data_IF_555060793812
#
_entry.id   IF_555060793812
#
_cell.length_a   1.000
_cell.length_b   1.000
_cell.length_c   1.000
_cell.angle_alpha   90.00
_cell.angle_beta   90.00
_cell.angle_gamma   90.00
#
_symmetry.space_group_name_H-M   'P 1'
#
loop_
_entity.id
_entity.type
_entity.pdbx_description
1 polymer ?
#
# COMPACT_ATOMS: atom_id res chain seq x y z
N UNK A 1 -6.86 -8.89 -3.03
CA UNK A 1 -6.61 -7.53 -1.80
C UNK A 1 -5.48 -6.99 -2.31
N UNK A 2 -4.47 -6.73 -3.22
CA UNK A 2 -3.68 -5.75 -3.85
C UNK A 2 -3.91 -4.56 -4.22
N UNK A 3 -5.25 -4.72 -5.23
CA UNK A 3 -5.60 -3.34 -6.09
C UNK A 3 -6.85 -2.72 -5.11
N UNK A 4 -7.51 -3.66 -4.24
CA UNK A 4 -8.26 -2.89 -2.98
C UNK A 4 -7.66 -1.96 -2.10
N UNK A 5 -6.51 -2.83 -2.06
CA UNK A 5 -5.29 -1.85 -0.64
C UNK A 5 -4.71 -0.42 -1.44
N UNK A 6 -4.78 -0.37 -2.51
CA UNK A 6 -4.36 1.01 -3.13
C UNK A 6 -5.49 1.86 -3.10
N UNK A 7 -6.61 1.57 -3.75
CA UNK A 7 -8.07 1.64 -4.28
C UNK A 7 -8.16 3.50 -2.77
N UNK A 8 -8.47 2.69 -1.79
CA UNK A 8 -8.61 3.96 -0.62
C UNK A 8 -7.58 5.21 -0.31
N UNK A 9 -6.41 5.08 -1.12
CA UNK A 9 -6.02 6.46 -1.20
C UNK A 9 -5.03 6.45 0.29
N UNK A 10 -5.01 5.57 0.77
CA UNK A 10 -4.84 6.11 2.52
C UNK A 10 -3.30 6.43 2.28
N UNK A 11 -2.43 5.48 1.85
CA UNK A 11 -1.31 5.40 1.80
C UNK A 11 -0.55 6.40 0.70
N UNK A 12 -1.35 6.32 -0.34
CA UNK A 12 -1.11 7.39 -1.76
C UNK A 12 -1.40 9.16 -1.11
N UNK A 13 -2.05 9.26 -0.42
CA UNK A 13 -2.41 10.81 0.03
C UNK A 13 -1.87 10.96 1.23
N UNK A 14 -1.04 10.11 1.70
CA UNK A 14 -0.42 10.59 3.43
C UNK A 14 0.45 11.70 3.59
N UNK A 15 1.16 12.16 2.62
CA UNK A 15 1.97 13.03 3.02
C UNK A 15 1.26 14.83 2.37
N UNK A 16 0.74 14.23 1.41
CA UNK A 16 -0.57 15.45 0.46
C UNK A 16 -1.56 15.67 1.09
N UNK A 17 -1.90 15.30 2.33
CA UNK A 17 -2.53 15.29 3.16
C UNK A 17 -2.33 16.47 4.21
N UNK A 18 -1.19 16.25 4.59
CA UNK A 18 -0.40 17.41 5.40
C UNK A 18 -0.82 18.53 4.80
N UNK A 19 -0.91 18.94 3.81
CA UNK A 19 -0.67 20.17 3.30
C UNK A 19 0.30 21.40 4.17
N UNK A 20 -0.25 22.31 4.74
CA UNK A 20 0.71 23.43 5.02
C UNK A 20 1.09 23.07 6.59
N UNK A 21 0.21 21.90 6.80
CA UNK A 21 1.23 21.54 8.51
C UNK A 21 2.32 20.81 8.23
N UNK A 22 2.74 20.22 6.82
CA UNK A 22 3.95 19.74 6.59
C UNK A 22 5.37 20.50 6.54
N UNK A 23 5.26 21.63 7.71
CA UNK A 23 6.45 22.53 7.73
C UNK A 23 6.57 21.77 9.54
N UNK A 24 5.08 21.81 10.22
CA UNK A 24 5.04 21.22 11.42
C UNK A 24 5.63 19.87 11.71
N UNK A 25 5.64 19.18 10.64
CA UNK A 25 6.55 18.13 11.08
C UNK A 25 8.07 17.98 10.74
N UNK A 26 8.58 18.80 10.37
CA UNK A 26 9.95 19.43 10.31
C UNK A 26 10.27 19.31 12.19
N UNK A 27 9.17 20.22 12.26
CA UNK A 27 10.02 20.71 14.57
C UNK A 27 9.65 19.79 15.62
N UNK A 28 8.84 18.74 14.93
CA UNK A 28 8.51 17.69 16.16
C UNK A 28 9.75 16.78 16.38
N UNK A 29 10.08 16.64 17.43
CA UNK A 29 11.65 15.35 17.57
C UNK A 29 10.96 13.74 17.66
N UNK A 30 10.61 13.82 15.93
CA UNK A 30 10.49 12.37 15.91
C UNK A 30 11.09 12.38 14.07
N UNK A 31 11.72 10.84 14.28
CA UNK A 31 12.59 10.70 13.12
C UNK A 31 11.55 10.88 12.25
N UNK A 32 11.99 10.86 10.94
CA UNK A 32 11.26 10.81 9.37
C UNK A 32 10.52 9.43 9.08
N UNK A 33 11.95 8.89 9.56
CA UNK A 33 11.75 7.25 9.16
C UNK A 33 10.23 6.57 10.05
N UNK A 34 10.74 7.20 11.33
CA UNK A 34 9.09 7.05 12.38
C UNK A 34 7.73 7.52 11.56
N UNK A 35 7.32 8.83 11.32
CA UNK A 35 6.41 9.73 10.63
C UNK A 35 6.33 8.85 9.07
N UNK A 36 7.05 8.40 8.48
CA UNK A 36 6.79 7.63 7.26
C UNK A 36 5.94 6.54 7.64
N UNK A 37 6.87 5.72 8.43
CA UNK A 37 6.42 4.44 9.21
C UNK A 37 4.84 4.61 9.85
N UNK A 38 4.57 5.24 10.19
CA UNK A 38 3.16 5.59 10.96
C UNK A 38 2.38 5.81 10.26
N UNK A 39 2.13 6.57 8.91
CA UNK A 39 1.72 6.58 7.57
C UNK A 39 1.55 4.82 6.85
N UNK A 40 2.48 4.26 6.74
CA UNK A 40 2.46 3.28 6.11
C UNK A 40 1.77 2.11 6.98
N UNK A 41 1.66 2.37 8.24
CA UNK A 41 1.19 1.21 9.76
C UNK A 41 -0.46 1.36 9.47
N UNK A 42 -0.53 2.61 9.12
CA UNK A 42 -2.07 3.13 9.03
C UNK A 42 -3.24 2.52 8.03
N UNK A 43 -2.06 3.37 6.68
CA UNK A 43 -2.91 2.28 5.78
C UNK A 43 -2.70 1.13 5.67
N UNK A 44 -1.80 0.02 5.97
CA UNK A 44 -1.86 -1.28 6.04
C UNK A 44 -3.40 -1.81 7.12
N UNK A 45 -3.37 -1.23 8.50
CA UNK A 45 -4.10 -1.69 9.04
C UNK A 45 -5.41 -1.53 8.91
N UNK A 46 -5.52 -0.67 7.77
CA UNK A 46 -7.00 0.35 7.02
C UNK A 46 -7.14 -1.16 5.86
N UNK A 47 -6.47 -1.54 4.96
CA UNK A 47 -5.94 -2.63 4.35
C UNK A 47 -6.84 -3.66 4.96
N UNK A 48 -6.26 -3.96 6.25
CA UNK A 48 -6.46 -5.64 6.66
C UNK A 48 -7.62 -5.65 7.32
N UNK A 49 -8.40 -4.07 7.73
CA UNK A 49 -10.01 -4.15 7.67
C UNK A 49 -10.72 -4.63 6.57
N UNK A 50 -10.30 -3.76 5.59
CA UNK A 50 -10.99 -3.95 4.26
C UNK A 50 -10.49 -5.53 3.88
N UNK A 51 -9.61 -6.08 3.85
CA UNK A 51 -9.61 -7.56 3.81
C UNK A 51 -10.79 -8.39 4.34
N UNK A 52 -10.51 -8.58 5.56
CA UNK A 52 -11.51 -9.18 6.49
C UNK A 52 -12.56 -9.12 5.89
N UNK A 53 -13.54 -7.23 5.54
CA UNK A 53 -14.63 -7.48 5.45
C UNK A 53 -14.80 -7.98 4.05
N UNK A 54 -14.03 -7.79 2.67
CA UNK A 54 -14.18 -8.79 1.55
C UNK A 54 -14.20 -10.26 1.62
N UNK A 55 -13.28 -10.52 2.66
CA UNK A 55 -13.10 -12.27 3.12
C UNK A 55 -14.08 -12.61 3.30
N UNK A 56 -15.34 -11.82 4.49
CA UNK A 56 -16.34 -12.37 5.14
C UNK A 56 -17.27 -12.48 4.23
N UNK A 57 -17.48 -11.44 3.29
CA UNK A 57 -18.49 -11.32 2.58
C UNK A 57 -18.52 -12.18 1.14
N UNK A 58 -17.74 -12.49 0.92
CA UNK A 58 -17.28 -13.60 0.34
C UNK A 58 -17.11 -15.22 0.38
N UNK A 59 -17.01 -15.54 1.65
CA UNK A 59 -17.39 -16.80 2.13
C UNK A 59 -18.89 -16.74 2.65
N UNK A 60 -19.23 -15.50 2.93
CA UNK A 60 -20.84 -15.88 3.19
C UNK A 60 -22.01 -16.36 1.69
N UNK A 61 -21.56 -15.61 0.78
CA UNK A 61 -21.90 -15.23 -0.39
C UNK A 61 -21.66 -16.77 -1.66
N UNK A 62 -20.52 -16.84 -1.16
CA UNK A 62 -20.22 -18.49 -2.36
C UNK A 62 -19.87 -19.43 -1.80
N UNK A 63 -20.16 -19.94 -0.45
CA UNK A 63 -19.62 -21.34 0.39
C UNK A 63 -18.43 -21.46 0.44
N UNK A 64 -17.57 -20.61 1.00
CA UNK A 64 -16.34 -20.87 0.18
C UNK A 64 -15.39 -21.64 1.52
N UNK A 65 -14.75 -23.00 1.09
CA UNK A 65 -14.05 -23.35 2.40
C UNK A 65 -13.27 -22.60 3.10
N UNK A 66 -13.63 -22.06 4.60
CA UNK A 66 -12.45 -21.82 5.62
C UNK A 66 -11.19 -21.93 5.25
N UNK A 67 -10.89 -23.48 5.18
CA UNK A 67 -9.21 -23.27 4.42
C UNK A 67 -8.74 -22.54 3.41
N UNK A 68 -9.38 -21.87 2.19
CA UNK A 68 -9.56 -21.36 1.40
C UNK A 68 -9.20 -19.79 1.72
N UNK A 69 -10.21 -19.47 2.47
CA UNK A 69 -10.48 -18.21 3.32
C UNK A 69 -9.05 -17.84 4.04
N UNK A 70 -8.75 -18.40 5.09
CA UNK A 70 -7.29 -18.38 5.87
C UNK A 70 -6.08 -18.16 4.67
N UNK A 71 -6.31 -19.05 3.57
CA UNK A 71 -5.22 -19.31 2.79
C UNK A 71 -5.21 -17.56 1.87
N UNK A 72 -6.11 -17.11 0.97
CA UNK A 72 -6.08 -16.26 0.94
C UNK A 72 -6.26 -14.74 1.79
N UNK A 73 -6.08 -15.00 3.01
CA UNK A 73 -6.19 -13.72 4.19
C UNK A 73 -4.29 -13.74 4.42
N UNK A 74 -4.01 -14.71 4.66
CA UNK A 74 -2.65 -14.72 5.12
C UNK A 74 -1.72 -14.60 3.35
N UNK A 75 -2.02 -14.93 2.50
CA UNK A 75 -1.13 -14.29 0.95
C UNK A 75 -1.39 -13.27 1.25
N UNK A 76 -2.62 -12.65 1.48
CA UNK A 76 -2.92 -10.83 0.98
C UNK A 76 -1.96 -9.79 1.74
N UNK A 77 -1.72 -10.09 3.13
CA UNK A 77 -0.90 -9.20 4.34
C UNK A 77 0.01 -8.85 3.54
N UNK A 78 1.30 -9.40 2.72
CA UNK A 78 2.33 -8.81 2.37
C UNK A 78 2.20 -8.24 0.61
N UNK A 79 0.84 -8.15 0.36
CA UNK A 79 0.42 -7.60 -0.84
C UNK A 79 -0.32 -6.36 -0.37
N UNK A 80 -0.88 -6.63 0.66
CA UNK A 80 -1.27 -5.15 1.27
C UNK A 80 -0.12 -3.79 2.02
N UNK A 81 0.56 -4.41 2.34
CA UNK A 81 2.41 -4.13 2.80
C UNK A 81 2.31 -3.34 1.50
N UNK A 82 2.89 -4.44 0.41
CA UNK A 82 3.37 -3.84 -0.82
C UNK A 82 2.88 -2.92 -1.40
N UNK A 83 1.06 -2.70 -1.68
CA UNK A 83 0.59 -1.65 -1.98
C UNK A 83 0.92 0.14 -1.05
N UNK A 84 0.86 -0.48 0.20
CA UNK A 84 0.77 1.15 0.87
C UNK A 84 2.45 1.45 0.93
N UNK A 85 3.89 0.85 1.00
CA UNK A 85 4.81 1.00 0.65
C UNK A 85 4.96 1.92 -0.48
N UNK A 86 4.40 1.23 -1.93
CA UNK A 86 3.97 2.17 -2.67
C UNK A 86 3.41 2.80 -3.02
N UNK A 87 2.48 3.71 -2.46
CA UNK A 87 1.37 4.47 -1.85
C UNK A 87 2.19 5.54 -0.96
N UNK A 88 3.27 5.88 0.03
CA UNK A 88 3.30 6.23 0.90
C UNK A 88 4.87 7.01 -0.26
N UNK A 89 5.51 5.92 -0.96
CA UNK A 89 6.60 5.92 -1.36
C UNK A 89 6.29 7.36 -2.68
N UNK A 90 5.51 6.59 -3.53
CA UNK A 90 4.85 7.84 -4.82
C UNK A 90 4.42 9.21 -4.04
N UNK A 91 3.91 9.00 -3.57
CA UNK A 91 3.59 10.69 -2.59
C UNK A 91 4.51 11.27 -2.05
N UNK A 92 5.92 10.54 -1.42
CA UNK A 92 6.57 11.11 -1.07
C UNK A 92 7.49 11.49 -2.27
N UNK A 93 7.30 11.14 -3.16
CA UNK A 93 8.11 11.47 -4.57
C UNK A 93 7.34 13.06 -5.41
N UNK A 94 6.04 12.76 -5.39
CA UNK A 94 5.77 13.75 -5.62
C UNK A 94 4.05 14.43 -4.83
N UNK A 95 4.60 15.26 -3.56
CA UNK A 95 3.71 15.36 -2.98
C UNK A 95 2.57 16.82 -2.79
N UNK A 96 1.61 16.19 -3.34
CA UNK A 96 0.59 17.58 -3.82
C UNK A 96 0.03 18.19 -2.32
N UNK A 97 0.75 19.11 -2.00
CA UNK A 97 0.58 20.35 -1.01
C UNK A 97 0.02 21.06 -1.20
N UNK A 98 -0.66 21.66 -2.40
CA UNK A 98 -0.98 23.43 -2.60
C UNK A 98 -2.68 22.61 -3.04
N UNK A 99 -3.57 22.78 -1.74
CA UNK A 99 -4.62 22.72 -2.09
C UNK A 99 -5.78 23.13 -1.24
N UNK A 100 -7.19 23.60 -2.28
CA UNK A 100 -7.75 24.65 -1.77
C UNK A 100 -8.45 23.79 -0.67
N UNK A 101 -9.14 22.72 -0.86
CA UNK A 101 -9.85 22.18 0.38
C UNK A 101 -9.22 20.77 0.28
N UNK A 102 -9.25 20.46 1.47
CA UNK A 102 -8.98 18.72 1.89
C UNK A 102 -9.19 17.99 0.81
N UNK A 103 -10.88 17.82 0.49
CA UNK A 103 -11.12 16.79 -0.31
C UNK A 103 -10.00 16.73 -1.73
N UNK A 104 -9.44 17.80 -2.04
CA UNK A 104 -8.61 18.44 -3.50
C UNK A 104 -7.57 17.11 -3.14
N UNK A 105 -6.73 17.32 -2.08
CA UNK A 105 -5.42 16.40 -1.22
C UNK A 105 -5.92 15.26 -1.89
N UNK A 106 -6.81 14.60 -2.01
CA UNK A 106 -7.49 13.08 -1.91
C UNK A 106 -8.26 12.89 -3.43
N UNK A 107 -9.42 13.65 -3.36
CA UNK A 107 -10.10 12.52 -4.34
C UNK A 107 -9.26 13.45 -6.18
N UNK A 108 -8.35 14.57 -6.35
CA UNK A 108 -7.78 15.02 -7.33
C UNK A 108 -6.26 14.98 -7.31
N UNK A 109 -5.97 13.71 -6.52
CA UNK A 109 -4.05 13.45 -6.49
C UNK A 109 -4.24 12.10 -7.53
N UNK A 110 -3.44 12.63 -8.38
CA UNK A 110 -2.56 11.61 -9.51
C UNK A 110 -2.01 10.15 -9.09
N UNK A 111 -1.16 10.48 -8.00
CA UNK A 111 -0.87 9.78 -6.84
C UNK A 111 -1.76 8.42 -6.44
N UNK A 112 -2.62 8.71 -6.37
CA UNK A 112 -3.76 7.90 -6.19
C UNK A 112 -3.26 6.41 -7.54
N UNK A 113 -3.99 7.04 -8.95
CA UNK A 113 -3.67 6.60 -10.05
C UNK A 113 -1.94 5.88 -10.70
N UNK A 114 -1.08 6.59 -9.86
CA UNK A 114 -0.09 6.39 -10.21
C UNK A 114 -0.09 4.97 -9.32
N UNK A 115 -0.42 4.78 -8.33
CA UNK A 115 -0.16 3.42 -6.73
C UNK A 115 -1.14 2.49 -7.16
N UNK A 116 -2.38 3.08 -8.49
CA UNK A 116 -3.30 2.02 -8.87
C UNK A 116 -2.81 1.36 -9.77
N UNK A 117 -2.21 2.08 -10.61
CA UNK A 117 -1.63 1.83 -11.74
C UNK A 117 -0.18 0.21 -11.37
N UNK A 118 0.37 0.47 -10.91
CA UNK A 118 1.68 -0.04 -10.52
C UNK A 118 1.16 -1.37 -9.64
N UNK A 119 -0.37 -1.21 -9.03
CA UNK A 119 -0.68 -2.45 -8.16
C UNK A 119 -1.52 -3.27 -9.27
N UNK A 120 -2.21 -2.29 -10.41
CA UNK A 120 -2.60 -3.44 -11.33
C UNK A 120 -1.41 -4.37 -12.19
N UNK A 121 -0.50 -3.80 -12.41
CA UNK A 121 0.68 -4.21 -12.91
C UNK A 121 1.00 -5.26 -12.31
N UNK A 122 1.31 -4.93 -10.87
CA UNK A 122 1.95 -6.17 -10.43
C UNK A 122 1.10 -7.64 -10.29
N UNK A 123 -0.25 -7.35 -10.22
CA UNK A 123 -1.49 -8.42 -10.05
C UNK A 123 -1.59 -9.18 -11.49
N UNK A 124 -1.66 -8.00 -12.57
CA UNK A 124 -1.52 -9.04 -13.51
C UNK A 124 -0.46 -9.82 -14.17
N UNK A 125 0.88 -9.20 -13.32
CA UNK A 125 2.11 -9.88 -13.41
C UNK A 125 1.84 -11.55 -12.76
N UNK A 126 1.07 -11.38 -11.42
CA UNK A 126 1.37 -12.39 -10.00
C UNK A 126 0.21 -13.47 -10.91
N UNK A 127 -1.00 -12.91 -11.45
CA UNK A 127 -1.81 -13.94 -12.51
C UNK A 127 -1.28 -14.68 -13.45
N UNK A 128 -0.72 -13.89 -14.06
CA UNK A 128 0.14 -14.10 -15.69
C UNK A 128 1.08 -15.40 -15.23
N UNK A 129 2.05 -15.38 -14.33
CA UNK A 129 2.87 -16.38 -13.76
C UNK A 129 2.15 -17.67 -12.79
N UNK A 130 1.21 -17.48 -12.42
CA UNK A 130 0.46 -18.37 -11.62
C UNK A 130 -0.42 -19.21 -12.93
N UNK A 131 -0.87 -18.94 -13.68
CA UNK A 131 -1.36 -19.39 -15.00
C UNK A 131 -0.67 -19.96 -15.68
N UNK A 132 0.80 -19.38 -16.26
CA UNK A 132 1.65 -20.23 -17.01
C UNK A 132 2.79 -21.18 -16.27
N UNK A 133 2.85 -21.52 -15.00
CA UNK A 133 3.36 -22.46 -14.24
C UNK A 133 2.39 -23.34 -14.10
N UNK A 134 0.97 -23.35 -14.05
CA UNK A 134 -0.19 -24.56 -13.32
C UNK A 134 0.05 -24.63 -12.29
N UNK A 135 0.76 -23.92 -10.96
CA UNK A 135 0.82 -23.70 -10.20
C UNK A 135 -0.51 -24.53 -9.17
N UNK A 136 0.14 -25.15 -8.19
CA UNK A 136 -1.10 -25.92 -7.10
C UNK A 136 -1.33 -24.56 -5.73
N UNK A 137 -2.67 -25.03 -5.17
CA UNK A 137 -2.96 -23.81 -4.45
C UNK A 137 -1.58 -23.54 -3.42
N UNK A 138 -1.38 -24.17 -2.84
CA UNK A 138 -0.15 -24.54 -1.58
C UNK A 138 1.29 -23.91 -2.41
N UNK A 139 1.09 -24.03 -3.84
CA UNK A 139 2.51 -23.50 -4.72
C UNK A 139 2.61 -22.05 -4.54
N UNK A 140 1.02 -22.17 -5.55
CA UNK A 140 0.84 -20.60 -5.49
C UNK A 140 0.38 -19.06 -4.64
N UNK A 141 0.07 -19.87 -3.23
CA UNK A 141 0.65 -19.43 -2.03
C UNK A 141 2.14 -18.63 -1.52
N UNK A 142 2.99 -19.88 -1.52
CA UNK A 142 4.32 -19.62 -1.37
C UNK A 142 4.89 -18.86 -1.97
N UNK A 143 4.81 -19.18 -3.30
CA UNK A 143 5.66 -18.08 -4.14
C UNK A 143 4.90 -16.49 -4.33
N UNK A 144 3.49 -16.34 -4.01
CA UNK A 144 3.05 -15.07 -3.73
C UNK A 144 3.66 -14.50 -2.74
N UNK A 145 3.80 -15.06 -1.00
CA UNK A 145 4.29 -15.01 -0.45
C UNK A 145 5.85 -14.69 -0.45
N UNK A 146 6.35 -14.85 -1.07
CA UNK A 146 7.91 -14.93 -0.70
C UNK A 146 8.34 -13.84 -2.04
N UNK A 147 7.25 -13.65 -2.83
CA UNK A 147 7.56 -12.74 -4.13
C UNK A 147 7.20 -11.51 -3.36
N UNK A 148 6.33 -10.97 -2.87
CA UNK A 148 5.74 -9.72 -2.13
C UNK A 148 7.03 -9.54 -0.78
N UNK A 149 7.22 -10.50 -0.26
CA UNK A 149 8.04 -10.45 1.19
C UNK A 149 9.27 -9.72 0.35
N UNK A 150 10.05 -10.59 -0.40
CA UNK A 150 11.16 -10.05 -1.35
C UNK A 150 10.98 -8.42 -1.35
N UNK A 151 9.87 -8.07 -2.34
CA UNK A 151 9.91 -7.06 -2.36
C UNK A 151 9.21 -5.54 -1.46
N UNK A 152 8.82 -6.03 -0.71
CA UNK A 152 8.81 -5.35 0.87
C UNK A 152 10.15 -5.17 1.15
N UNK A 153 10.95 -5.91 1.74
CA UNK A 153 11.81 -5.68 2.20
C UNK A 153 12.78 -4.73 1.30
N UNK A 154 13.19 -4.90 0.06
CA UNK A 154 13.71 -4.25 -1.02
C UNK A 154 13.30 -2.95 -0.40
N UNK A 155 11.57 -2.31 -1.06
CA UNK A 155 10.69 -0.87 -1.20
C UNK A 155 11.24 -0.62 0.42
N UNK A 156 10.94 -1.64 1.83
CA UNK A 156 11.15 -0.84 2.34
C UNK A 156 12.80 -0.40 2.85
N UNK A 157 13.50 -1.11 2.71
CA UNK A 157 15.21 -0.11 2.59
C UNK A 157 15.24 0.78 1.61
N UNK A 158 14.51 0.80 0.54
CA UNK A 158 14.64 2.30 -0.57
C UNK A 158 13.94 3.33 0.25
N UNK A 159 12.94 3.10 0.69
CA UNK A 159 11.89 4.09 1.55
C UNK A 159 12.59 4.82 2.83
N UNK A 160 13.11 3.77 3.47
CA UNK A 160 13.86 4.26 4.81
C UNK A 160 14.85 5.17 4.27
N UNK A 161 16.05 5.09 3.27
CA UNK A 161 17.18 5.68 2.79
C UNK A 161 16.63 6.62 1.85
N UNK A 162 15.77 6.65 0.96
CA UNK A 162 15.63 7.81 0.04
C UNK A 162 14.52 8.27 0.77
N UNK A 163 13.21 8.25 1.15
CA UNK A 163 12.36 8.58 1.92
C UNK A 163 12.05 9.21 3.10
N UNK A 164 13.40 9.35 3.80
CA UNK A 164 13.55 10.12 4.42
C UNK A 164 14.53 11.41 4.08
N UNK A 165 15.50 11.31 3.36
CA UNK A 165 15.78 12.69 2.85
C UNK A 165 14.74 13.08 1.49
N UNK A 166 14.05 12.64 1.38
CA UNK A 166 12.88 13.63 0.57
C UNK A 166 12.22 14.30 1.09
N UNK A 167 11.39 13.65 2.03
CA UNK A 167 11.16 14.06 3.33
C UNK A 167 11.41 15.29 4.01
N UNK A 168 12.62 15.19 3.98
CA UNK A 168 13.59 16.69 4.85
C UNK A 168 13.69 17.98 3.96
N UNK A 169 13.26 17.73 2.30
CA UNK A 169 13.29 18.33 1.37
C UNK A 169 12.00 18.93 0.79
N UNK A 170 11.14 18.33 1.56
CA UNK A 170 9.55 18.97 0.94
C UNK A 170 9.37 20.33 2.27
N UNK A 171 9.15 21.23 0.79
CA UNK A 171 8.69 22.37 1.44
C UNK A 171 6.95 22.68 0.86
N UNK A 172 6.54 23.64 1.77
CA UNK A 172 5.33 24.42 1.09
C UNK A 172 5.71 25.65 0.75
#
# INVERSE_FOLDING_TARGET
MLMTASINGIASTSISREGENILFNKYIPVSYRTQILAKVITGVLWGIVGMLIMCAVAAFLFDFPGSLVAVISVVSLPGILFANLVGVFIDLLNPKLHWSDEQRAVKQNLNLLFSLVICVLFTGLSIWILVKFHFTINQAAISLISFYALLDIVLYGVLMKKGSALFSKIEY
#
